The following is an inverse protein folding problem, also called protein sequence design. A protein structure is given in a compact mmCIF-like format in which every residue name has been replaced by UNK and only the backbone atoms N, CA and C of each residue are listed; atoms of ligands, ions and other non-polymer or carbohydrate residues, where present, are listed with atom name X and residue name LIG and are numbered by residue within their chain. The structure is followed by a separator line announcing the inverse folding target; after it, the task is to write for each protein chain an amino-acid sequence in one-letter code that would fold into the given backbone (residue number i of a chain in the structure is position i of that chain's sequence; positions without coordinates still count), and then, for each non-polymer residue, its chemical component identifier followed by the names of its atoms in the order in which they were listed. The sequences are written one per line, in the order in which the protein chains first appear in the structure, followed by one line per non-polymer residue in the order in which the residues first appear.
data_IF_997592824136
#
_entry.id   IF_997592824136
#
_cell.length_a   1.000
_cell.length_b   1.000
_cell.length_c   1.000
_cell.angle_alpha   90.00
_cell.angle_beta   90.00
_cell.angle_gamma   90.00
#
_symmetry.space_group_name_H-M   'P 1'
#
loop_
_entity.id
_entity.type
_entity.pdbx_description
1 polymer ?
#
# COMPACT_ATOMS: atom_id res chain seq x y z
N UNK A 1 23.51 66.20 -7.76
CA UNK A 1 22.43 66.08 -9.17
C UNK A 1 22.27 64.45 -9.06
N UNK A 2 20.69 64.64 -9.20
CA UNK A 2 19.69 65.73 -8.99
C UNK A 2 18.46 65.71 -8.73
N UNK A 3 17.46 66.31 -8.03
CA UNK A 3 15.93 66.06 -7.44
C UNK A 3 15.26 66.03 -9.09
N UNK A 4 14.18 65.62 -8.84
CA UNK A 4 12.89 65.72 -9.23
C UNK A 4 12.03 64.34 -9.40
N UNK A 5 10.66 64.13 -9.60
CA UNK A 5 9.41 65.28 -8.91
C UNK A 5 8.30 64.73 -8.20
N UNK A 6 7.72 64.47 -6.86
CA UNK A 6 6.84 65.30 -6.43
C UNK A 6 4.84 65.00 -7.38
N UNK A 7 4.37 64.63 -6.31
CA UNK A 7 3.25 65.18 -6.50
C UNK A 7 1.85 64.67 -7.37
N UNK A 8 0.62 64.61 -6.93
CA UNK A 8 -0.06 65.00 -5.47
C UNK A 8 -1.49 64.12 -6.14
N UNK A 9 -1.62 63.19 -5.42
CA UNK A 9 -3.23 63.60 -4.55
C UNK A 9 -4.60 63.61 -5.56
N UNK A 10 -5.44 62.61 -4.72
CA UNK A 10 -6.98 62.56 -4.59
C UNK A 10 -7.89 62.78 -5.24
N UNK A 11 -9.10 62.49 -5.03
CA UNK A 11 -10.39 62.56 -5.50
C UNK A 11 -10.88 63.01 -7.01
N UNK A 12 -12.67 62.29 -7.62
CA UNK A 12 -13.67 61.94 -6.11
C UNK A 12 -14.52 60.86 -6.96
N UNK A 13 -15.05 59.80 -6.22
CA UNK A 13 -16.85 60.14 -6.32
C UNK A 13 -17.93 60.14 -7.54
N UNK A 14 -18.67 59.76 -7.38
CA UNK A 14 -19.93 60.07 -8.06
C UNK A 14 -20.70 60.81 -9.49
N UNK A 15 -20.99 60.22 -10.20
CA UNK A 15 -22.60 60.58 -10.22
C UNK A 15 -22.25 60.55 -12.08
N UNK A 16 -23.95 59.57 -11.92
CA UNK A 16 -24.94 59.59 -13.22
C UNK A 16 -24.64 59.41 -14.59
N UNK A 17 -25.74 59.27 -15.39
CA UNK A 17 -26.99 59.27 -15.87
C UNK A 17 -27.63 58.01 -16.55
N UNK A 18 -28.42 57.53 -16.48
CA UNK A 18 -29.99 57.25 -17.03
C UNK A 18 -29.95 56.98 -18.83
N UNK A 19 -30.58 55.98 -19.19
CA UNK A 19 -32.16 56.05 -19.32
C UNK A 19 -32.24 54.81 -20.49
N UNK A 20 -33.38 53.76 -20.15
CA UNK A 20 -34.45 53.71 -21.30
C UNK A 20 -35.23 52.50 -20.84
N UNK A 21 -36.81 52.73 -19.93
CA UNK A 21 -38.00 53.01 -20.19
C UNK A 21 -38.36 51.78 -20.70
N UNK A 22 -39.55 51.54 -20.50
CA UNK A 22 -40.66 50.61 -20.74
C UNK A 22 -42.02 50.35 -19.74
N UNK A 23 -42.43 50.75 -19.18
CA UNK A 23 -43.55 50.67 -18.77
C UNK A 23 -45.00 50.50 -19.38
N UNK A 24 -45.97 49.88 -18.81
CA UNK A 24 -46.84 49.17 -19.20
C UNK A 24 -47.81 48.35 -18.90
N UNK A 25 -48.42 48.18 -17.47
CA UNK A 25 -50.32 48.40 -17.58
C UNK A 25 -50.68 47.16 -16.91
N UNK A 26 -51.00 46.50 -15.84
CA UNK A 26 -52.25 46.42 -15.48
C UNK A 26 -53.58 45.72 -16.12
N UNK A 27 -54.16 44.71 -15.46
CA UNK A 27 -55.95 44.05 -15.45
C UNK A 27 -55.60 42.36 -16.22
N UNK A 28 -56.55 41.57 -15.34
CA UNK A 28 -57.06 41.76 -13.98
C UNK A 28 -57.95 40.56 -13.27
N UNK A 29 -58.48 40.54 -11.97
CA UNK A 29 -58.55 39.52 -11.40
C UNK A 29 -60.44 39.10 -12.42
N UNK A 30 -60.51 37.21 -12.13
CA UNK A 30 -61.24 36.48 -11.90
C UNK A 30 -61.59 35.52 -11.75
N UNK A 31 -61.69 35.15 -10.28
CA UNK A 31 -62.64 34.57 -9.59
C UNK A 31 -62.89 32.86 -9.59
N UNK A 32 -63.21 32.33 -8.83
CA UNK A 32 -64.17 30.59 -8.54
C UNK A 32 -65.21 30.43 -9.05
N UNK A 33 -65.50 28.97 -8.94
CA UNK A 33 -65.52 28.46 -8.01
C UNK A 33 -65.64 27.16 -7.58
N UNK A 34 -65.12 25.93 -6.78
CA UNK A 34 -66.05 25.14 -6.03
C UNK A 34 -67.04 23.69 -6.55
N UNK A 35 -66.84 22.87 -6.37
CA UNK A 35 -67.49 21.94 -6.22
C UNK A 35 -66.82 20.17 -5.34
N UNK A 36 -66.86 19.88 -4.28
CA UNK A 36 -67.15 19.75 -3.04
C UNK A 36 -68.70 18.67 -3.46
N UNK A 37 -68.54 17.53 -2.99
CA UNK A 37 -69.58 16.43 -2.39
C UNK A 37 -69.33 15.12 -2.99
N UNK A 38 -69.62 13.91 -2.69
CA UNK A 38 -69.47 13.21 -1.38
C UNK A 38 -69.96 11.99 -1.35
N UNK A 39 -69.46 11.58 -0.13
CA UNK A 39 -69.55 10.08 0.45
C UNK A 39 -71.09 9.68 -0.57
N UNK A 40 -70.90 8.13 -0.49
CA UNK A 40 -72.08 6.94 -0.03
C UNK A 40 -71.51 5.49 -0.63
N UNK A 41 -72.30 5.24 0.26
CA UNK A 41 -71.70 3.85 0.54
C UNK A 41 -72.54 2.49 -0.82
N UNK A 42 -72.12 1.83 -1.31
CA UNK A 42 -72.83 0.25 -1.47
C UNK A 42 -71.33 -1.31 -1.31
N UNK A 43 -71.60 -1.87 -0.79
CA UNK A 43 -71.02 -2.78 -0.18
C UNK A 43 -72.00 -3.79 -1.55
N UNK A 44 -70.78 -4.36 -1.79
CA UNK A 44 -71.23 -6.21 -2.00
C UNK A 44 -69.97 -6.70 -3.01
N UNK A 45 -69.50 -8.27 -2.62
CA UNK A 45 -68.84 -8.99 -3.13
C UNK A 45 -67.45 -8.79 -3.67
N UNK A 46 -67.18 -9.41 -2.95
CA UNK A 46 -65.85 -10.42 -3.55
C UNK A 46 -64.84 -10.66 -2.70
N UNK A 47 -64.83 -11.27 -2.02
CA UNK A 47 -64.53 -12.34 -0.66
C UNK A 47 -64.32 -13.93 -0.64
N UNK A 48 -64.22 -14.60 -1.88
CA UNK A 48 -63.75 -16.07 -2.70
C UNK A 48 -62.63 -15.76 -3.31
N UNK A 49 -61.68 -15.56 -3.11
CA UNK A 49 -60.26 -15.59 -4.37
C UNK A 49 -59.02 -15.78 -3.65
N UNK A 50 -58.92 -16.32 -2.36
CA UNK A 50 -57.65 -16.14 -1.80
C UNK A 50 -57.66 -17.52 -0.75
N UNK A 51 -58.19 -18.49 -0.81
CA UNK A 51 -57.87 -19.59 -0.07
C UNK A 51 -57.85 -20.72 -0.60
N UNK A 52 -57.62 -21.05 -1.95
CA UNK A 52 -57.49 -22.56 -2.95
C UNK A 52 -55.93 -22.48 -3.68
N UNK A 53 -54.76 -21.96 -3.00
CA UNK A 53 -54.18 -22.79 -3.25
C UNK A 53 -52.54 -23.36 -2.84
N UNK A 54 -53.36 -23.54 -0.97
CA UNK A 54 -52.28 -24.07 -0.01
C UNK A 54 -53.01 -25.17 0.13
N UNK A 55 -53.21 -26.28 -0.17
CA UNK A 55 -53.80 -27.73 -0.29
C UNK A 55 -53.47 -28.88 -1.26
N UNK A 56 -52.23 -28.77 -1.94
CA UNK A 56 -51.33 -29.57 -2.78
C UNK A 56 -49.86 -29.98 -2.47
N UNK A 57 -49.72 -30.11 -1.33
CA UNK A 57 -48.28 -30.44 -1.09
C UNK A 57 -47.72 -31.48 -0.07
N UNK A 58 -48.64 -32.73 -0.05
CA UNK A 58 -48.47 -33.67 0.61
C UNK A 58 -49.10 -34.85 -0.25
N UNK A 59 -47.81 -36.09 -0.10
CA UNK A 59 -48.21 -37.24 -0.65
C UNK A 59 -47.54 -37.90 -2.06
N UNK A 60 -46.21 -37.84 -2.60
CA UNK A 60 -46.14 -38.94 -3.35
C UNK A 60 -45.01 -39.14 -2.74
N UNK A 61 -44.80 -40.48 -1.73
CA UNK A 61 -43.51 -40.78 -1.47
C UNK A 61 -42.54 -42.09 -2.42
N UNK A 62 -41.82 -41.72 -1.94
CA UNK A 62 -40.57 -43.19 -2.37
C UNK A 62 -40.23 -43.27 -3.91
N UNK A 63 -39.10 -43.71 -3.78
CA UNK A 63 -37.71 -43.90 -5.21
C UNK A 63 -37.04 -43.07 -5.91
N UNK A 64 -36.61 -42.03 -5.68
CA UNK A 64 -35.44 -41.67 -5.77
C UNK A 64 -34.41 -41.20 -4.29
N UNK A 65 -33.60 -41.76 -3.71
CA UNK A 65 -32.70 -41.14 -2.43
C UNK A 65 -31.42 -41.25 -3.15
N UNK A 66 -30.53 -40.01 -3.47
CA UNK A 66 -29.06 -40.56 -4.01
C UNK A 66 -28.41 -40.59 -2.00
N UNK A 67 -27.87 -41.61 -2.13
CA UNK A 67 -26.97 -42.41 -1.13
C UNK A 67 -25.83 -41.04 -1.19
N UNK A 68 -26.21 -40.24 0.65
CA UNK A 68 -25.16 -39.02 0.43
C UNK A 68 -24.52 -40.07 1.02
N UNK A 69 -23.50 -40.78 0.60
CA UNK A 69 -21.99 -41.45 1.34
C UNK A 69 -21.81 -40.34 1.54
N UNK A 70 -21.55 -40.31 3.44
CA UNK A 70 -20.34 -39.45 3.76
C UNK A 70 -19.11 -39.97 3.18
N UNK A 71 -17.96 -39.65 2.03
CA UNK A 71 -16.79 -39.49 1.71
C UNK A 71 -16.54 -38.38 3.10
N UNK A 72 -16.30 -39.34 4.61
CA UNK A 72 -15.08 -38.67 5.41
C UNK A 72 -13.45 -38.66 4.33
N UNK A 73 -13.55 -37.50 3.25
CA UNK A 73 -12.76 -37.66 2.71
C UNK A 73 -11.01 -37.25 3.66
N UNK A 74 -10.53 -38.69 3.85
CA UNK A 74 -9.14 -38.84 4.36
C UNK A 74 -8.31 -37.82 4.12
N UNK A 75 -8.07 -36.97 4.21
CA UNK A 75 -7.01 -35.68 4.08
C UNK A 75 -5.74 -36.43 3.13
N UNK A 76 -5.48 -35.82 2.15
CA UNK A 76 -4.74 -36.01 1.15
C UNK A 76 -3.29 -36.46 1.66
N UNK A 77 -2.71 -37.97 1.90
CA UNK A 77 -1.46 -38.19 2.35
C UNK A 77 -0.40 -37.12 2.75
N UNK A 78 -0.12 -36.04 1.11
CA UNK A 78 0.70 -35.42 1.07
C UNK A 78 0.51 -34.42 1.47
N UNK A 79 -0.75 -33.78 1.75
CA UNK A 79 -1.07 -32.71 2.53
C UNK A 79 -0.96 -32.91 3.85
N UNK A 80 -1.31 -33.87 4.66
CA UNK A 80 -1.00 -34.69 6.03
C UNK A 80 0.53 -34.37 6.06
N UNK A 81 1.67 -34.53 5.41
CA UNK A 81 2.82 -35.05 6.07
C UNK A 81 2.94 -33.33 5.31
N UNK A 82 3.10 -32.66 4.85
CA UNK A 82 3.77 -31.37 4.36
C UNK A 82 3.00 -30.59 5.38
N UNK A 83 1.69 -30.61 6.43
CA UNK A 83 1.65 -30.06 7.61
C UNK A 83 2.24 -30.48 8.88
N UNK A 84 1.97 -31.80 8.57
CA UNK A 84 3.44 -32.25 9.55
C UNK A 84 4.83 -31.74 9.93
N UNK A 85 5.25 -31.77 8.54
CA UNK A 85 6.51 -31.08 8.01
C UNK A 85 6.72 -30.19 8.58
N UNK A 86 5.51 -28.58 8.80
CA UNK A 86 5.76 -27.58 8.60
C UNK A 86 5.92 -27.55 10.03
N UNK A 87 4.55 -28.15 10.76
CA UNK A 87 4.78 -28.16 12.53
C UNK A 87 6.23 -28.65 13.25
N UNK A 88 6.88 -29.46 12.80
CA UNK A 88 7.78 -30.04 13.36
C UNK A 88 8.89 -29.17 12.96
N UNK A 89 9.08 -28.22 11.70
CA UNK A 89 10.36 -26.85 11.53
C UNK A 89 9.66 -25.83 11.74
N UNK A 90 8.37 -25.34 12.25
CA UNK A 90 8.44 -24.36 13.19
C UNK A 90 8.37 -24.80 14.85
N UNK A 91 8.06 -25.68 15.59
CA UNK A 91 8.58 -25.73 16.85
C UNK A 91 9.78 -26.07 17.19
N UNK A 92 10.76 -26.26 16.16
CA UNK A 92 12.50 -26.33 16.84
C UNK A 92 13.10 -24.97 16.25
N UNK A 93 12.42 -24.01 15.20
CA UNK A 93 12.71 -22.73 14.89
C UNK A 93 12.20 -21.90 15.95
N UNK A 94 11.50 -21.92 16.44
CA UNK A 94 10.73 -21.59 17.22
C UNK A 94 11.27 -21.40 18.81
N UNK A 95 11.95 -22.90 19.66
CA UNK A 95 13.20 -23.05 20.39
C UNK A 95 14.64 -22.32 20.01
N UNK A 96 15.01 -22.78 18.70
CA UNK A 96 16.34 -21.86 18.42
C UNK A 96 16.27 -20.00 18.69
N UNK A 97 15.23 -19.25 18.54
CA UNK A 97 14.69 -18.39 18.92
C UNK A 97 14.92 -17.82 20.09
N UNK A 98 14.18 -18.82 20.98
CA UNK A 98 13.72 -18.89 22.09
C UNK A 98 15.31 -18.55 22.74
N UNK A 99 16.13 -19.86 22.73
CA UNK A 99 17.57 -19.97 22.90
C UNK A 99 18.45 -18.85 22.72
N UNK A 100 18.41 -17.90 21.84
CA UNK A 100 18.88 -17.03 21.49
C UNK A 100 18.73 -15.55 22.14
N UNK A 101 17.86 -15.73 22.31
CA UNK A 101 16.53 -14.81 23.76
C UNK A 101 16.94 -14.85 24.80
N UNK A 102 17.68 -15.84 25.36
CA UNK A 102 17.57 -16.97 26.56
C UNK A 102 18.77 -16.00 27.47
N UNK A 103 18.33 -15.95 29.07
CA UNK A 103 18.98 -15.62 30.01
C UNK A 103 19.86 -17.05 30.67
N UNK A 104 20.81 -16.71 31.07
CA UNK A 104 21.47 -17.93 31.76
C UNK A 104 21.14 -18.68 32.47
N UNK A 105 19.57 -18.22 33.59
CA UNK A 105 19.13 -19.11 34.63
C UNK A 105 18.13 -20.07 33.53
N UNK A 106 17.42 -19.26 32.29
CA UNK A 106 16.74 -20.22 31.66
C UNK A 106 17.16 -21.03 30.53
N UNK A 107 18.67 -21.06 30.06
CA UNK A 107 19.42 -21.84 29.41
C UNK A 107 19.37 -22.94 28.79
N UNK A 108 19.74 -23.74 30.31
CA UNK A 108 19.72 -25.02 30.12
C UNK A 108 18.25 -26.02 30.36
N UNK A 109 17.29 -25.31 30.68
CA UNK A 109 15.86 -25.96 30.29
C UNK A 109 15.65 -25.95 28.68
N UNK A 110 15.78 -24.88 28.15
CA UNK A 110 15.71 -24.83 27.00
C UNK A 110 16.72 -25.52 25.84
N UNK A 111 17.86 -25.49 26.34
CA UNK A 111 18.86 -26.60 25.51
C UNK A 111 18.17 -27.86 25.62
N UNK A 112 17.62 -28.32 26.69
CA UNK A 112 17.70 -29.92 27.08
C UNK A 112 16.37 -29.88 25.99
N UNK A 113 15.33 -29.15 26.13
CA UNK A 113 14.08 -29.14 25.33
C UNK A 113 14.31 -28.78 24.19
N UNK A 114 15.52 -28.19 23.56
CA UNK A 114 15.56 -27.80 21.88
C UNK A 114 16.50 -29.36 21.49
N UNK A 115 17.32 -29.80 22.49
CA UNK A 115 17.80 -31.31 21.62
C UNK A 115 16.44 -32.42 21.94
N UNK A 116 15.76 -32.25 22.90
CA UNK A 116 14.69 -33.44 22.62
C UNK A 116 13.68 -33.23 21.55
N UNK A 117 13.29 -32.11 20.91
CA UNK A 117 12.39 -31.77 20.08
C UNK A 117 13.27 -32.06 18.85
N UNK A 118 14.76 -31.79 18.91
CA UNK A 118 15.38 -32.19 17.68
C UNK A 118 15.51 -33.39 17.17
N UNK A 119 15.75 -34.16 18.20
CA UNK A 119 15.36 -35.81 18.38
C UNK A 119 14.16 -36.25 17.61
N UNK A 120 13.33 -35.65 18.15
CA UNK A 120 11.75 -36.10 18.19
C UNK A 120 11.09 -35.78 16.51
N UNK A 121 11.63 -34.36 16.41
CA UNK A 121 11.17 -33.63 14.66
C UNK A 121 11.81 -33.42 13.88
N UNK A 122 13.21 -33.64 13.97
CA UNK A 122 14.16 -33.98 12.62
C UNK A 122 13.74 -34.37 12.04
N UNK A 123 13.10 -35.99 12.63
CA UNK A 123 13.24 -37.23 11.01
C UNK A 123 11.94 -36.71 10.63
N UNK A 124 10.93 -35.90 10.95
CA UNK A 124 9.27 -35.18 10.49
C UNK A 124 9.83 -33.98 9.90
N UNK A 125 10.70 -33.39 9.63
CA UNK A 125 10.63 -32.00 8.92
C UNK A 125 11.61 -32.13 7.55
N UNK A 126 11.60 -33.60 6.97
CA UNK A 126 11.78 -33.33 5.56
C UNK A 126 13.00 -33.20 5.12
N UNK A 127 12.92 -32.34 4.02
CA UNK A 127 13.89 -31.07 3.46
C UNK A 127 14.66 -30.20 4.10
N UNK A 128 13.85 -29.67 4.87
CA UNK A 128 14.45 -28.94 6.21
C UNK A 128 15.50 -29.38 6.92
N UNK A 129 15.40 -30.72 7.37
CA UNK A 129 16.06 -31.03 8.93
C UNK A 129 17.76 -30.81 8.26
N UNK A 130 18.21 -30.48 7.85
CA UNK A 130 19.65 -30.68 7.46
C UNK A 130 19.86 -28.84 7.90
N UNK A 131 19.01 -28.06 7.35
CA UNK A 131 19.30 -26.44 7.64
C UNK A 131 19.11 -26.31 9.62
N UNK A 132 17.75 -27.01 9.70
CA UNK A 132 17.47 -26.67 11.16
C UNK A 132 18.80 -27.11 11.96
N UNK A 133 19.30 -28.30 11.89
CA UNK A 133 20.37 -28.97 12.55
C UNK A 133 21.49 -28.08 12.85
N UNK A 134 21.42 -27.03 11.21
CA UNK A 134 23.03 -26.45 11.19
C UNK A 134 22.41 -25.23 12.30
N UNK A 135 21.13 -24.86 11.86
CA UNK A 135 20.68 -23.62 13.00
C UNK A 135 20.44 -23.96 14.47
N UNK A 136 20.46 -25.30 14.51
CA UNK A 136 20.14 -25.40 15.84
C UNK A 136 21.55 -25.61 16.43
N UNK A 137 22.81 -25.72 15.75
CA UNK A 137 23.88 -26.26 16.47
C UNK A 137 25.06 -24.70 16.22
N UNK A 138 24.47 -24.03 15.81
CA UNK A 138 24.92 -22.46 15.62
C UNK A 138 24.70 -21.96 16.79
N UNK A 139 23.24 -21.97 17.25
CA UNK A 139 22.72 -20.74 18.76
C UNK A 139 23.40 -21.57 19.88
N UNK A 140 23.79 -23.40 19.63
CA UNK A 140 24.37 -23.69 20.94
C UNK A 140 25.58 -23.87 20.96
N UNK A 141 26.31 -23.60 19.97
CA UNK A 141 27.80 -23.38 19.76
C UNK A 141 28.41 -22.17 20.53
N UNK A 142 27.35 -21.28 20.38
CA UNK A 142 27.24 -19.74 20.74
C UNK A 142 27.20 -19.54 22.25
N UNK A 143 26.33 -20.36 22.45
CA UNK A 143 26.37 -20.37 24.12
C UNK A 143 27.60 -21.20 24.70
N UNK A 144 28.04 -22.03 23.83
CA UNK A 144 29.37 -23.36 24.27
C UNK A 144 30.44 -22.25 24.35
N UNK A 145 30.66 -21.15 23.67
CA UNK A 145 32.10 -20.71 23.29
C UNK A 145 31.82 -19.59 24.00
N UNK A 146 30.32 -18.42 24.33
CA UNK A 146 30.24 -17.05 24.61
C UNK A 146 29.86 -16.89 26.25
N UNK A 147 29.60 -18.13 26.82
CA UNK A 147 28.43 -18.30 28.06
C UNK A 147 29.66 -19.01 29.38
N UNK A 148 30.34 -19.23 28.35
CA UNK A 148 32.34 -19.28 30.13
C UNK A 148 31.34 -20.65 31.29
N UNK A 149 30.70 -21.46 30.52
CA UNK A 149 29.91 -22.56 31.14
C UNK A 149 28.84 -22.13 32.74
N UNK A 150 28.28 -23.33 33.32
CA UNK A 150 27.23 -23.07 33.74
C UNK A 150 27.08 -21.91 35.04
N UNK A 151 28.23 -21.55 35.39
CA UNK A 151 28.01 -20.32 36.78
C UNK A 151 29.04 -19.09 36.17
N UNK A 152 29.06 -19.09 34.83
CA UNK A 152 28.84 -17.48 34.12
C UNK A 152 28.11 -16.53 33.67
N UNK A 153 28.75 -15.11 33.99
CA UNK A 153 27.25 -14.11 34.09
C UNK A 153 27.05 -14.09 32.84
N UNK A 154 25.83 -13.74 32.31
CA UNK A 154 24.74 -13.94 30.63
C UNK A 154 25.47 -13.15 29.80
N UNK A 155 25.83 -13.89 28.94
CA UNK A 155 26.34 -12.99 27.42
C UNK A 155 24.95 -12.34 27.06
N UNK A 156 25.64 -10.74 26.73
CA UNK A 156 24.92 -9.71 25.75
C UNK A 156 24.02 -10.56 25.11
N UNK A 157 22.65 -10.23 24.64
CA UNK A 157 22.04 -10.24 23.23
C UNK A 157 22.71 -9.56 22.04
N UNK A 158 22.72 -9.76 20.58
CA UNK A 158 23.80 -8.47 19.97
C UNK A 158 22.49 -7.69 19.79
N UNK A 159 23.12 -6.85 19.84
CA UNK A 159 22.20 -5.21 19.71
C UNK A 159 21.91 -4.46 21.09
N UNK A 160 22.64 -3.79 21.84
CA UNK A 160 22.41 -2.54 22.80
C UNK A 160 23.74 -2.29 23.23
N UNK A 161 24.27 -1.34 22.34
CA UNK A 161 25.54 -0.63 22.57
C UNK A 161 26.42 -0.44 23.68
N UNK A 162 27.32 0.64 24.52
CA UNK A 162 28.33 1.43 23.57
C UNK A 162 30.09 0.30 23.27
N UNK A 163 30.36 1.17 22.03
CA UNK A 163 31.73 1.09 22.16
C UNK A 163 32.64 2.30 22.52
N UNK A 164 33.19 1.97 23.28
CA UNK A 164 34.20 3.05 23.38
C UNK A 164 36.26 2.42 22.70
N UNK A 165 37.04 3.00 22.62
CA UNK A 165 37.80 2.63 20.96
C UNK A 165 38.95 1.52 21.46
N UNK A 166 39.08 0.91 20.18
CA UNK A 166 39.74 0.68 19.40
C UNK A 166 40.65 0.83 18.23
N UNK A 167 41.46 1.52 17.81
CA UNK A 167 41.77 2.43 16.75
C UNK A 167 41.29 1.63 15.06
N UNK A 168 40.47 2.74 14.13
CA UNK A 168 40.31 1.85 12.96
C UNK A 168 41.08 1.40 12.33
N UNK A 169 42.20 1.88 12.13
CA UNK A 169 43.43 1.14 11.41
C UNK A 169 44.21 0.04 11.72
N UNK A 170 44.03 -1.22 12.43
CA UNK A 170 44.31 -2.17 12.80
C UNK A 170 43.31 -3.04 12.60
N UNK A 171 41.86 -2.83 12.89
CA UNK A 171 40.64 -3.74 11.99
C UNK A 171 40.72 -3.36 10.80
N UNK A 172 41.18 -2.43 10.12
CA UNK A 172 41.06 -2.38 8.49
C UNK A 172 42.25 -2.66 8.25
N UNK A 173 43.19 -3.13 8.38
CA UNK A 173 44.47 -4.04 8.11
C UNK A 173 44.39 -5.17 8.11
N UNK A 174 43.71 -6.38 9.15
CA UNK A 174 43.49 -7.44 9.27
C UNK A 174 42.28 -7.95 8.03
N UNK A 175 41.40 -6.95 7.90
CA UNK A 175 40.18 -7.43 6.73
C UNK A 175 40.91 -7.16 5.14
N UNK A 176 41.88 -6.36 5.27
CA UNK A 176 42.50 -6.57 3.88
C UNK A 176 43.25 -7.24 3.05
N UNK A 177 44.08 -8.21 4.54
CA UNK A 177 44.84 -9.05 4.07
C UNK A 177 43.94 -10.52 3.98
N UNK A 178 42.83 -10.54 4.83
CA UNK A 178 42.08 -12.34 4.80
C UNK A 178 41.48 -11.66 3.25
N UNK A 179 41.29 -10.79 2.88
CA UNK A 179 40.44 -10.17 1.43
C UNK A 179 41.61 -10.69 0.53
N UNK A 180 42.76 -10.49 0.30
CA UNK A 180 44.14 -10.64 -0.77
C UNK A 180 44.71 -11.99 -0.60
N UNK A 181 43.61 -12.67 0.13
CA UNK A 181 44.06 -14.32 0.20
C UNK A 181 42.66 -15.45 -0.21
N UNK A 182 41.56 -14.86 -0.54
CA UNK A 182 40.70 -15.59 -1.32
C UNK A 182 40.88 -16.00 -2.59
N UNK A 183 40.29 -17.31 -2.97
CA UNK A 183 41.06 -18.06 -4.16
C UNK A 183 39.62 -17.00 -5.01
N UNK A 184 40.42 -16.28 -6.54
CA UNK A 184 39.44 -16.19 -7.28
C UNK A 184 38.96 -16.71 -8.42
N UNK A 185 37.84 -18.01 -7.96
CA UNK A 185 36.82 -18.25 -8.86
C UNK A 185 35.90 -17.54 -9.40
N UNK A 186 35.76 -16.80 -10.71
CA UNK A 186 34.94 -16.38 -11.25
C UNK A 186 34.40 -17.09 -11.60
N UNK A 187 32.49 -17.08 -11.21
CA UNK A 187 31.25 -17.61 -11.85
C UNK A 187 31.13 -16.28 -12.93
N UNK A 188 30.83 -16.51 -14.00
CA UNK A 188 30.45 -16.01 -15.34
C UNK A 188 28.90 -16.61 -14.97
N UNK A 189 28.09 -15.43 -14.58
CA UNK A 189 26.38 -15.79 -15.12
C UNK A 189 25.94 -16.26 -13.58
N UNK A 190 25.26 -15.38 -12.69
CA UNK A 190 24.93 -16.32 -11.70
C UNK A 190 24.47 -14.59 -9.96
N UNK A 191 23.78 -13.85 -10.39
CA UNK A 191 23.43 -13.48 -9.72
C UNK A 191 22.77 -14.16 -8.29
N UNK A 192 22.96 -13.27 -6.68
CA UNK A 192 22.57 -14.26 -6.01
C UNK A 192 20.75 -14.47 -6.11
N UNK A 193 20.02 -15.37 -5.68
CA UNK A 193 18.78 -15.37 -5.65
C UNK A 193 17.86 -14.31 -5.26
N UNK A 194 17.42 -13.77 -6.04
CA UNK A 194 16.71 -12.56 -6.15
C UNK A 194 15.39 -13.21 -4.93
N UNK A 195 15.67 -12.18 -3.75
CA UNK A 195 14.44 -12.85 -3.11
C UNK A 195 12.78 -12.63 -3.37
N UNK A 196 12.10 -13.42 -2.96
CA UNK A 196 10.47 -13.65 -4.00
C UNK A 196 9.47 -12.46 -3.64
N UNK A 197 9.58 -11.33 -2.69
CA UNK A 197 8.88 -10.59 -2.18
C UNK A 197 9.54 -9.37 -3.20
N UNK A 198 10.78 -9.68 -4.15
CA UNK A 198 11.34 -8.40 -5.03
C UNK A 198 11.52 -9.48 -6.60
N UNK A 199 10.36 -10.11 -6.73
CA UNK A 199 10.50 -10.22 -8.07
C UNK A 199 9.21 -9.42 -8.60
N UNK A 200 9.01 -9.31 -10.19
CA UNK A 200 7.68 -8.38 -10.13
C UNK A 200 6.46 -8.95 -9.50
N UNK A 201 6.02 -10.14 -9.58
CA UNK A 201 4.76 -10.99 -8.83
C UNK A 201 4.88 -10.13 -7.06
N UNK A 202 6.02 -10.47 -6.71
CA UNK A 202 6.13 -10.17 -5.10
C UNK A 202 6.30 -8.60 -4.74
N UNK A 203 6.53 -7.86 -6.08
CA UNK A 203 6.44 -6.17 -5.48
C UNK A 203 5.02 -5.90 -6.06
N UNK A 204 4.45 -6.67 -6.62
CA UNK A 204 2.63 -6.23 -7.00
C UNK A 204 1.96 -6.85 -6.29
N UNK A 205 1.98 -7.79 -5.33
CA UNK A 205 1.26 -8.70 -4.22
C UNK A 205 1.25 -7.53 -3.28
N UNK A 206 2.52 -7.31 -3.05
CA UNK A 206 2.63 -6.09 -1.66
C UNK A 206 1.87 -4.54 -1.99
N UNK A 207 2.03 -4.14 -3.10
CA UNK A 207 1.74 -2.78 -3.73
C UNK A 207 0.14 -3.23 -3.38
N UNK A 208 -0.41 -4.47 -4.20
CA UNK A 208 -2.01 -4.93 -4.06
C UNK A 208 -2.59 -4.75 -2.55
N UNK A 209 -1.80 -4.97 -1.80
CA UNK A 209 -2.16 -5.09 -0.10
C UNK A 209 -2.02 -4.14 0.20
N UNK A 210 -0.89 -3.23 0.04
CA UNK A 210 -0.98 -1.42 0.29
C UNK A 210 -2.42 -1.05 -0.04
N UNK A 211 -2.54 -1.37 -1.28
CA UNK A 211 -3.37 -0.41 -1.61
C UNK A 211 -4.85 -0.71 -1.03
N UNK A 212 -5.43 -2.22 -1.34
CA UNK A 212 -6.62 -2.89 -0.30
C UNK A 212 -6.93 -1.87 1.03
N UNK A 213 -5.59 -2.20 1.71
CA UNK A 213 -5.10 -1.60 3.15
C UNK A 213 -5.50 -0.05 3.57
N UNK A 214 -4.84 1.22 1.73
CA UNK A 214 -5.14 2.56 1.72
C UNK A 214 -7.12 2.55 1.44
N UNK A 215 -7.55 1.56 0.85
CA UNK A 215 -8.83 1.55 0.83
C UNK A 215 -9.76 1.44 2.09
N UNK A 216 -9.48 0.51 2.64
CA UNK A 216 -10.35 0.45 3.77
C UNK A 216 -9.92 1.48 4.93
N UNK A 217 -8.84 2.30 5.02
CA UNK A 217 -8.32 3.90 5.91
C UNK A 217 -9.32 4.63 4.99
N UNK A 218 -9.32 4.67 3.87
CA UNK A 218 -10.42 5.62 3.19
C UNK A 218 -11.65 5.73 3.54
N UNK A 219 -12.03 4.25 3.52
CA UNK A 219 -13.55 4.05 4.06
C UNK A 219 -13.93 4.66 5.12
N UNK A 220 -12.65 4.43 6.52
CA UNK A 220 -13.07 4.75 7.51
C UNK A 220 -12.84 6.02 7.80
N UNK A 221 -12.10 6.71 7.21
CA UNK A 221 -11.80 8.31 7.47
C UNK A 221 -13.21 9.04 6.48
N UNK A 222 -13.80 8.62 5.48
CA UNK A 222 -14.87 9.19 5.07
C UNK A 222 -15.82 9.22 5.64
N UNK A 223 -16.14 7.83 6.10
CA UNK A 223 -17.45 7.60 6.94
C UNK A 223 -17.22 8.01 8.27
N UNK A 224 -16.09 9.44 8.64
CA UNK A 224 -16.15 9.95 9.50
C UNK A 224 -16.18 12.02 9.34
N UNK A 225 -16.65 11.62 8.09
CA UNK A 225 -16.68 13.31 7.42
C UNK A 225 -15.53 13.83 7.32
N UNK A 226 -14.74 12.95 7.26
CA UNK A 226 -12.85 13.88 6.57
C UNK A 226 -12.62 13.13 5.62
N UNK A 227 -11.53 13.78 5.35
CA UNK A 227 -10.55 13.24 4.01
C UNK A 227 -9.01 13.20 4.84
N UNK A 228 -8.35 11.98 3.73
CA UNK A 228 -7.41 11.13 3.93
C UNK A 228 -6.31 12.34 3.70
N UNK A 229 -6.20 13.48 4.06
CA UNK A 229 -5.17 14.69 3.98
C UNK A 229 -5.42 14.84 5.45
N UNK A 230 -6.53 14.75 6.53
CA UNK A 230 -6.79 14.94 7.92
C UNK A 230 -6.04 14.32 8.52
N UNK A 231 -6.61 13.00 8.28
CA UNK A 231 -5.37 11.97 8.65
C UNK A 231 -3.94 11.85 8.67
N UNK A 232 -3.78 12.20 7.07
CA UNK A 232 -2.50 12.36 7.39
C UNK A 232 -1.75 13.86 8.24
N UNK A 233 -2.57 14.71 8.44
CA UNK A 233 -2.08 15.63 9.04
C UNK A 233 -2.06 15.40 10.32
N UNK A 234 -2.99 14.92 11.44
CA UNK A 234 -3.09 14.71 12.59
C UNK A 234 -1.98 13.46 12.95
N UNK A 235 -1.49 12.87 11.85
CA UNK A 235 -0.53 11.47 12.49
C UNK A 235 1.09 12.25 12.16
N UNK A 236 1.37 13.11 11.19
CA UNK A 236 2.48 13.72 10.53
C UNK A 236 3.07 14.28 11.95
N UNK A 237 4.76 13.97 12.13
CA UNK A 237 5.02 14.59 12.77
C UNK A 237 5.53 13.21 14.21
N UNK A 238 4.33 12.16 14.11
CA UNK A 238 3.91 11.38 15.45
C UNK A 238 5.32 9.77 14.94
N UNK A 239 6.17 10.39 14.26
CA UNK A 239 7.33 9.66 13.81
C UNK A 239 6.71 8.18 13.75
N UNK A 240 7.18 6.74 14.84
CA UNK A 240 7.14 5.57 14.86
C UNK A 240 5.98 5.14 15.25
N UNK A 241 4.88 6.68 16.08
CA UNK A 241 3.92 6.13 16.93
C UNK A 241 2.65 6.59 15.58
N UNK A 242 2.96 6.40 14.44
CA UNK A 242 1.78 6.93 13.94
C UNK A 242 0.34 6.45 13.73
N UNK A 243 0.61 5.04 14.09
CA UNK A 243 -0.86 4.23 13.92
C UNK A 243 -1.15 4.32 15.09
N UNK A 244 -0.67 4.43 16.41
CA UNK A 244 -1.59 4.71 17.67
C UNK A 244 -2.16 6.28 17.19
N UNK A 245 -1.23 7.08 16.75
CA UNK A 245 -2.04 8.50 16.81
C UNK A 245 -3.26 8.41 15.36
N UNK A 246 -2.86 7.35 14.55
CA UNK A 246 -4.50 7.23 13.75
C UNK A 246 -5.24 6.31 14.20
N UNK A 247 -5.28 5.84 15.67
CA UNK A 247 -6.01 4.63 15.85
C UNK A 247 -7.03 5.84 16.74
N UNK A 248 -6.23 6.45 17.30
CA UNK A 248 -7.07 7.90 18.19
C UNK A 248 -7.79 8.77 17.37
N UNK A 249 -7.50 9.01 15.92
CA UNK A 249 -7.77 10.60 15.41
C UNK A 249 -8.96 9.52 15.21
N UNK A 250 -9.06 8.24 14.32
CA UNK A 250 -10.45 7.59 14.15
C UNK A 250 -11.50 7.58 15.18
N UNK A 251 -10.90 7.76 16.44
CA UNK A 251 -11.93 7.12 18.12
C UNK A 251 -12.54 8.00 17.95
N UNK A 252 -11.62 9.55 18.00
CA UNK A 252 -12.58 10.80 18.43
C UNK A 252 -13.02 11.61 16.89
N UNK A 253 -12.29 10.99 16.27
CA UNK A 253 -13.53 12.27 14.74
C UNK A 253 -14.88 11.61 14.82
N UNK A 254 -16.21 12.64 14.72
CA UNK A 254 -17.33 12.29 14.50
C UNK A 254 -17.97 11.58 12.98
N UNK A 255 -18.67 10.52 13.28
CA UNK A 255 -19.71 9.77 12.37
C UNK A 255 -20.71 9.08 12.91
N UNK A 256 -21.68 9.03 11.96
CA UNK A 256 -23.02 8.57 12.42
C UNK A 256 -23.00 6.86 11.41
N UNK A 257 -22.82 6.20 12.85
CA UNK A 257 -22.48 4.85 12.51
C UNK A 257 -20.90 4.36 11.94
N UNK A 258 -19.63 5.24 12.08
CA UNK A 258 -18.34 4.86 11.35
C UNK A 258 -18.39 3.59 11.59
N UNK A 259 -17.77 3.51 10.26
CA UNK A 259 -17.26 1.93 10.13
C UNK A 259 -15.75 1.41 11.40
N UNK A 260 -15.57 0.26 11.38
CA UNK A 260 -14.81 -0.09 12.51
C UNK A 260 -13.58 0.48 12.22
N UNK A 261 -12.31 0.59 12.97
CA UNK A 261 -10.99 1.12 13.14
C UNK A 261 -10.17 0.22 12.00
N UNK A 262 -9.85 0.39 11.29
CA UNK A 262 -9.08 -1.05 10.38
C UNK A 262 -7.60 -1.30 10.84
N UNK A 263 -7.74 -2.29 11.54
CA UNK A 263 -6.71 -2.55 12.20
C UNK A 263 -5.23 -3.42 11.47
N UNK A 264 -5.77 -3.92 11.07
CA UNK A 264 -5.56 -5.03 9.94
C UNK A 264 -4.84 -3.79 8.66
N UNK A 265 -5.55 -3.22 8.22
CA UNK A 265 -5.06 -2.38 7.29
C UNK A 265 -3.84 -1.13 7.55
N UNK A 266 -4.29 -0.85 9.22
CA UNK A 266 -2.85 0.03 9.54
C UNK A 266 -1.10 -0.59 9.97
N UNK A 267 -2.07 -1.87 10.18
CA UNK A 267 -0.26 -3.11 10.40
C UNK A 267 0.24 -3.28 8.97
N UNK A 268 -0.54 -3.78 8.13
CA UNK A 268 -0.11 -3.79 6.58
C UNK A 268 0.76 -2.39 5.95
N UNK A 269 -0.17 -1.22 6.37
CA UNK A 269 0.41 -0.24 6.02
C UNK A 269 1.83 0.15 6.64
N UNK A 270 2.27 -0.21 8.04
CA UNK A 270 3.40 -0.23 9.12
C UNK A 270 4.00 -1.24 8.13
N UNK A 271 3.70 -2.14 8.35
CA UNK A 271 4.65 -3.41 7.77
C UNK A 271 5.50 -2.59 6.14
N UNK A 272 4.43 -1.81 5.57
CA UNK A 272 5.12 -0.81 4.10
C UNK A 272 6.05 0.58 4.03
N UNK A 273 5.70 1.10 5.25
CA UNK A 273 6.25 2.13 5.61
C UNK A 273 7.78 2.26 5.56
N UNK A 274 8.72 2.92 5.03
CA UNK A 274 10.16 3.10 4.77
C UNK A 274 10.76 3.52 6.70
N UNK A 275 12.14 2.96 6.86
CA UNK A 275 12.82 3.83 7.79
C UNK A 275 12.33 5.46 8.37
N UNK A 276 11.97 5.95 8.16
CA UNK A 276 11.15 7.14 8.06
C UNK A 276 9.78 7.12 8.84
N UNK A 277 9.46 6.29 8.90
CA UNK A 277 7.89 6.42 9.80
C UNK A 277 7.46 7.70 10.51
N UNK A 278 6.40 8.14 9.99
CA UNK A 278 5.57 9.08 10.37
C UNK A 278 6.18 10.58 9.89
N UNK A 279 6.76 10.74 8.95
CA UNK A 279 7.40 11.95 8.11
C UNK A 279 5.83 12.35 6.88
N UNK A 280 5.35 13.79 7.44
CA UNK A 280 4.24 13.75 6.38
C UNK A 280 4.18 13.27 5.05
N UNK A 281 6.03 13.49 4.34
CA UNK A 281 5.78 13.11 2.90
C UNK A 281 5.93 11.11 2.81
N UNK A 282 6.39 10.75 4.10
CA UNK A 282 6.24 8.76 4.35
C UNK A 282 5.27 8.40 3.86
N UNK A 283 4.02 9.21 4.95
CA UNK A 283 2.52 8.95 4.81
C UNK A 283 2.03 9.63 3.86
N UNK A 284 1.87 11.10 3.48
CA UNK A 284 1.51 10.87 1.90
C UNK A 284 1.67 9.58 0.64
N UNK A 285 2.80 9.23 0.76
CA UNK A 285 3.47 7.90 0.08
C UNK A 285 2.88 6.76 -0.03
N UNK A 286 2.54 6.36 1.80
CA UNK A 286 1.93 5.13 1.91
C UNK A 286 0.81 5.41 1.70
N UNK A 287 0.03 6.39 1.90
CA UNK A 287 -1.57 6.32 1.20
C UNK A 287 -1.66 6.64 0.09
N UNK A 288 -0.95 6.83 -1.14
CA UNK A 288 -0.99 7.47 -2.32
C UNK A 288 -1.54 5.80 -3.06
N UNK A 289 -2.31 6.06 -4.24
CA UNK A 289 -2.87 5.55 -4.97
C UNK A 289 -2.13 5.81 -6.65
N UNK A 290 -1.75 5.11 -7.12
CA UNK A 290 -0.83 5.39 -8.52
C UNK A 290 -2.12 4.08 -9.44
N UNK A 291 -2.36 4.60 -10.59
CA UNK A 291 -2.60 4.14 -11.74
C UNK A 291 -1.88 4.47 -13.00
N UNK A 292 -2.09 3.89 -14.02
CA UNK A 292 -1.18 3.80 -15.71
C UNK A 292 -2.78 3.66 -16.22
N UNK A 293 -2.87 4.75 -17.39
CA UNK A 293 -3.97 4.67 -18.49
C UNK A 293 -3.38 3.79 -19.18
N UNK A 294 -4.71 2.81 -19.63
CA UNK A 294 -4.87 2.16 -20.69
C UNK A 294 -5.06 2.12 -21.73
N UNK A 295 -5.46 3.44 -22.32
CA UNK A 295 -6.08 3.91 -23.46
C UNK A 295 -5.53 5.52 -23.40
N UNK A 296 -5.30 6.10 -24.28
CA UNK A 296 -5.95 7.83 -24.11
C UNK A 296 -7.06 8.35 -23.62
N UNK A 297 -6.89 9.40 -22.96
CA UNK A 297 -7.75 9.81 -22.50
C UNK A 297 -7.81 11.23 -21.94
N UNK A 298 -9.15 12.09 -22.25
CA UNK A 298 -9.28 13.63 -21.40
C UNK A 298 -9.38 13.51 -19.88
N UNK A 299 -8.28 14.52 -19.53
CA UNK A 299 -8.65 14.79 -17.44
C UNK A 299 -9.79 15.97 -17.97
N UNK A 300 -10.63 16.29 -17.52
CA UNK A 300 -11.58 17.41 -17.25
C UNK A 300 -11.26 18.69 -16.42
N UNK A 301 -11.79 19.71 -16.07
CA UNK A 301 -11.78 20.07 -14.77
C UNK A 301 -13.29 19.85 -13.90
N UNK A 302 -13.78 19.34 -13.81
CA UNK A 302 -15.37 18.69 -13.05
C UNK A 302 -15.48 16.97 -13.56
N UNK A 303 -16.09 16.90 -12.38
CA UNK A 303 -16.36 15.26 -12.40
C UNK A 303 -17.19 14.67 -13.42
N UNK A 304 -18.63 15.87 -13.80
CA UNK A 304 -19.13 15.56 -14.79
C UNK A 304 -18.47 15.64 -16.27
N UNK A 305 -18.12 14.54 -17.03
CA UNK A 305 -17.77 14.60 -18.30
C UNK A 305 -18.92 15.31 -19.08
N UNK A 306 -19.78 15.81 -19.08
CA UNK A 306 -20.86 16.49 -20.32
C UNK A 306 -20.17 18.16 -19.77
N UNK A 307 -20.20 18.52 -18.48
CA UNK A 307 -20.06 19.88 -17.89
C UNK A 307 -18.48 20.39 -17.92
N UNK A 308 -17.69 19.47 -17.81
CA UNK A 308 -16.18 19.77 -17.54
C UNK A 308 -15.77 20.08 -18.87
N UNK A 309 -14.20 20.91 -19.03
CA UNK A 309 -14.07 20.94 -20.22
C UNK A 309 -12.40 20.64 -19.76
N UNK A 310 -12.16 20.17 -21.04
CA UNK A 310 -10.71 19.71 -21.24
C UNK A 310 -9.56 20.26 -20.73
N UNK A 311 -8.73 19.89 -19.71
CA UNK A 311 -7.21 20.26 -19.29
C UNK A 311 -6.24 19.61 -19.63
N UNK A 312 -6.10 18.18 -20.51
CA UNK A 312 -5.35 17.64 -21.09
C UNK A 312 -5.31 16.32 -21.45
N UNK A 313 -4.99 15.59 -22.38
CA UNK A 313 -4.81 14.43 -22.89
C UNK A 313 -3.80 13.61 -21.96
N UNK A 314 -4.30 12.61 -21.32
CA UNK A 314 -3.56 11.60 -21.14
C UNK A 314 -3.37 10.15 -21.98
N UNK A 315 -1.83 10.28 -22.44
CA UNK A 315 -1.69 8.89 -23.11
C UNK A 315 -1.15 8.13 -22.42
N UNK A 316 -1.61 6.50 -23.56
CA UNK A 316 -1.89 4.83 -22.83
C UNK A 316 -0.51 4.80 -22.30
N UNK A 317 -0.34 4.09 -20.82
CA UNK A 317 0.87 4.05 -20.30
C UNK A 317 1.41 5.22 -19.20
N UNK A 318 0.59 6.29 -19.66
CA UNK A 318 0.90 7.69 -18.73
C UNK A 318 0.28 7.19 -17.03
N UNK A 319 0.67 7.80 -15.99
CA UNK A 319 0.53 7.35 -14.72
C UNK A 319 -0.47 8.95 -14.32
N UNK A 320 -1.03 8.49 -13.27
CA UNK A 320 -1.85 9.24 -12.93
C UNK A 320 -2.35 9.04 -11.37
N UNK A 321 -1.82 9.81 -10.04
CA UNK A 321 -2.17 10.01 -8.71
C UNK A 321 -3.70 10.24 -8.53
N UNK A 322 -4.03 9.50 -7.71
CA UNK A 322 -5.57 9.25 -6.98
C UNK A 322 -5.84 10.07 -5.81
N UNK A 323 -6.28 11.19 -6.31
CA UNK A 323 -6.40 11.79 -5.11
C UNK A 323 -8.03 12.03 -4.18
N UNK A 324 -9.06 11.85 -5.44
CA UNK A 324 -10.23 11.97 -4.73
C UNK A 324 -11.24 11.18 -5.76
N UNK A 325 -12.24 10.20 -5.04
CA UNK A 325 -13.01 9.32 -6.33
C UNK A 325 -12.80 7.99 -5.52
N UNK A 326 -13.59 7.24 -5.75
CA UNK A 326 -14.08 7.17 -7.10
C UNK A 326 -16.09 7.77 -6.97
N UNK A 327 -16.54 8.60 -7.85
CA UNK A 327 -17.73 9.13 -7.76
C UNK A 327 -18.44 8.51 -9.20
N UNK A 328 -19.78 8.17 -9.50
CA UNK A 328 -20.61 7.92 -10.62
C UNK A 328 -20.98 9.22 -11.29
N UNK A 329 -20.20 9.34 -12.37
CA UNK A 329 -21.01 10.59 -13.17
C UNK A 329 -22.45 9.92 -14.01
N UNK A 330 -23.29 10.52 -13.23
CA UNK A 330 -24.46 9.91 -14.04
C UNK A 330 -25.47 10.44 -14.79
N UNK A 331 -24.55 11.60 -15.46
CA UNK A 331 -24.83 11.45 -16.94
C UNK A 331 -24.46 10.51 -17.81
N UNK A 332 -23.03 9.89 -17.27
CA UNK A 332 -22.86 9.14 -18.85
C UNK A 332 -22.62 7.68 -17.47
N UNK A 333 -22.65 7.42 -16.81
CA UNK A 333 -22.86 5.98 -16.07
C UNK A 333 -21.35 5.78 -16.03
N UNK A 334 -20.36 6.65 -15.76
CA UNK A 334 -18.88 6.49 -15.21
C UNK A 334 -18.33 6.12 -13.64
N UNK A 335 -17.45 6.13 -14.00
CA UNK A 335 -16.78 6.50 -12.85
C UNK A 335 -15.85 7.32 -13.07
N UNK A 336 -15.37 8.32 -12.03
CA UNK A 336 -14.66 9.28 -12.35
C UNK A 336 -13.90 9.34 -10.47
N UNK A 337 -12.28 9.80 -11.40
CA UNK A 337 -11.64 9.89 -9.78
C UNK A 337 -11.05 11.46 -10.19
N UNK A 338 -10.55 12.07 -9.12
CA UNK A 338 -9.58 13.47 -9.49
C UNK A 338 -8.61 13.14 -8.82
N UNK A 339 -7.57 13.58 -9.15
CA UNK A 339 -6.14 13.28 -9.62
C UNK A 339 -5.17 14.36 -10.43
N UNK A 340 -3.54 13.82 -10.24
CA UNK A 340 -2.72 14.52 -11.01
C UNK A 340 -1.83 13.45 -12.03
N UNK A 341 -1.76 13.76 -13.08
CA UNK A 341 -1.06 13.44 -13.97
C UNK A 341 0.46 13.88 -13.44
N UNK A 342 1.45 12.33 -13.93
CA UNK A 342 2.76 12.33 -13.08
C UNK A 342 3.23 13.33 -14.22
N UNK A 343 3.19 12.78 -15.54
CA UNK A 343 3.93 13.96 -16.53
C UNK A 343 3.97 14.91 -16.68
N UNK A 344 3.47 16.02 -16.27
CA UNK A 344 3.08 17.81 -16.73
C UNK A 344 2.77 17.90 -14.87
N UNK A 345 2.21 17.08 -14.25
CA UNK A 345 1.48 17.62 -12.76
C UNK A 345 0.38 18.60 -12.80
N UNK A 346 -0.35 17.78 -14.04
CA UNK A 346 -1.83 18.77 -14.25
C UNK A 346 -2.80 18.24 -13.23
N UNK A 347 -3.77 18.83 -12.64
CA UNK A 347 -4.65 18.20 -12.31
C UNK A 347 -5.95 18.15 -13.06
N UNK A 348 -6.62 16.78 -12.49
CA UNK A 348 -8.18 17.00 -13.62
C UNK A 348 -8.81 15.70 -13.07
N UNK A 349 -10.30 15.72 -13.77
CA UNK A 349 -10.93 14.95 -13.73
C UNK A 349 -10.42 13.29 -14.58
N UNK A 350 -10.72 12.16 -14.42
CA UNK A 350 -10.14 10.78 -15.57
C UNK A 350 -11.01 10.11 -14.84
N UNK A 351 -11.38 9.34 -16.32
CA UNK A 351 -12.65 8.63 -16.00
C UNK A 351 -11.73 6.65 -16.12
N UNK A 352 -12.47 6.42 -14.74
CA UNK A 352 -11.73 5.00 -14.50
C UNK A 352 -11.91 3.87 -14.95
N UNK A 353 -13.63 4.04 -15.33
CA UNK A 353 -14.37 2.96 -16.33
C UNK A 353 -15.87 3.18 -16.15
N UNK A 354 -16.66 1.96 -16.55
CA UNK A 354 -17.68 1.92 -16.25
C UNK A 354 -17.94 2.33 -15.19
N UNK A 355 -19.51 2.70 -15.12
CA UNK A 355 -20.28 1.88 -13.42
C UNK A 355 -20.68 0.85 -13.20
N UNK A 356 -20.93 0.51 -14.57
CA UNK A 356 -21.73 -1.04 -14.15
C UNK A 356 -20.84 -2.31 -14.79
N UNK A 357 -19.61 -1.97 -14.29
CA UNK A 357 -18.61 -3.11 -14.46
C UNK A 357 -17.83 -3.07 -15.37
N UNK A 358 -17.05 -3.75 -16.59
CA UNK A 358 -16.14 -3.61 -17.51
C UNK A 358 -14.92 -3.43 -17.48
N UNK A 359 -14.21 -3.31 -18.62
CA UNK A 359 -12.84 -3.19 -18.58
C UNK A 359 -12.43 -1.37 -18.08
N UNK A 360 -11.26 -1.26 -17.22
CA UNK A 360 -11.01 -0.53 -17.00
C UNK A 360 -9.91 0.12 -17.87
N UNK A 361 -10.30 1.47 -17.62
CA UNK A 361 -9.21 2.96 -18.18
C UNK A 361 -7.83 3.35 -17.26
N UNK A 362 -8.08 3.08 -16.06
CA UNK A 362 -7.12 3.29 -15.33
C UNK A 362 -6.97 2.23 -14.76
N UNK A 363 -5.61 1.40 -14.37
CA UNK A 363 -5.97 0.49 -13.84
C UNK A 363 -4.58 0.71 -12.50
N UNK A 364 -5.27 0.02 -11.50
CA UNK A 364 -4.27 0.45 -10.12
C UNK A 364 -2.94 -0.04 -10.42
N UNK A 365 -1.51 0.30 -9.80
CA UNK A 365 -0.87 -0.03 -9.73
C UNK A 365 0.27 0.12 -11.23
N UNK A 366 1.53 -0.90 -11.43
CA UNK A 366 2.53 0.05 -12.23
C UNK A 366 3.34 0.26 -11.36
N UNK A 367 3.53 -0.35 -10.17
CA UNK A 367 4.91 -0.13 -9.03
C UNK A 367 5.63 -0.56 -9.28
N UNK A 368 6.00 -1.76 -9.50
CA UNK A 368 6.41 -2.75 -9.93
C UNK A 368 7.68 -2.32 -10.88
N UNK A 369 8.88 -1.98 -11.23
CA UNK A 369 9.34 -2.04 -12.94
C UNK A 369 10.67 -2.30 -12.34
N UNK A 370 10.86 -3.36 -14.05
CA UNK A 370 12.41 -3.95 -14.50
C UNK A 370 13.14 -2.67 -14.81
N UNK A 371 14.55 -3.38 -14.42
CA UNK A 371 15.67 -2.27 -15.37
C UNK A 371 16.24 -2.99 -16.10
N UNK A 372 15.99 -2.85 -17.64
CA UNK A 372 16.69 -3.18 -18.54
C UNK A 372 17.59 -3.16 -18.85
N UNK A 373 18.46 -2.43 -18.67
CA UNK A 373 19.87 -2.05 -18.96
C UNK A 373 20.29 -1.22 -17.07
N UNK A 374 21.73 -1.12 -16.74
CA UNK A 374 22.23 -0.35 -15.73
C UNK A 374 22.10 0.60 -15.97
N UNK A 375 21.44 1.13 -14.54
CA UNK A 375 21.05 2.53 -14.19
C UNK A 375 21.22 2.87 -13.05
N UNK A 376 22.00 4.41 -13.36
CA UNK A 376 22.48 4.95 -12.18
C UNK A 376 21.38 5.72 -10.89
N UNK A 377 21.27 5.57 -10.07
CA UNK A 377 19.69 6.25 -8.85
C UNK A 377 20.60 7.21 -8.39
N UNK A 378 20.02 8.71 -8.83
CA UNK A 378 20.61 9.78 -8.86
C UNK A 378 20.69 10.16 -7.33
N UNK A 379 20.99 10.81 -6.19
CA UNK A 379 21.01 10.87 -4.95
C UNK A 379 20.66 9.73 -3.66
N UNK A 380 21.04 8.76 -4.56
CA UNK A 380 21.10 7.65 -3.63
C UNK A 380 22.57 7.10 -3.45
N UNK A 381 23.30 7.37 -2.27
CA UNK A 381 24.48 7.06 -1.48
C UNK A 381 24.64 5.24 -1.82
N UNK A 382 25.59 4.75 -2.70
CA UNK A 382 26.03 3.01 -2.37
C UNK A 382 26.11 3.11 -1.09
N UNK A 383 25.51 1.98 -0.50
CA UNK A 383 25.78 1.46 1.41
C UNK A 383 27.18 0.53 0.38
N UNK A 384 28.27 0.82 0.42
CA UNK A 384 29.33 0.13 0.05
C UNK A 384 30.06 0.51 1.43
N UNK A 385 30.94 -0.78 1.51
CA UNK A 385 31.65 -1.33 3.39
C UNK A 385 33.01 -0.87 2.45
N UNK A 386 33.18 -0.53 1.03
CA UNK A 386 34.84 -0.24 0.91
C UNK A 386 35.05 0.84 0.07
N UNK A 387 36.40 1.61 0.78
CA UNK A 387 36.70 2.73 0.61
C UNK A 387 36.24 3.79 -0.21
N UNK A 388 36.19 4.99 -0.08
CA UNK A 388 36.84 6.65 -0.78
C UNK A 388 36.23 6.67 -1.62
N UNK A 389 34.40 6.38 -2.13
CA UNK A 389 33.79 7.43 -2.81
C UNK A 389 32.58 7.80 -2.00
N UNK A 390 33.07 8.34 -1.12
CA UNK A 390 31.75 9.43 -0.49
C UNK A 390 31.04 9.63 -2.13
N UNK A 391 29.92 9.72 -2.26
CA UNK A 391 29.16 9.99 -3.13
C UNK A 391 28.92 9.28 -4.62
N UNK A 392 29.04 8.20 -4.90
CA UNK A 392 29.01 7.32 -5.70
C UNK A 392 27.64 6.85 -6.02
N UNK A 393 27.10 6.92 -6.70
CA UNK A 393 25.27 6.91 -7.16
C UNK A 393 25.26 5.04 -6.97
N UNK A 394 24.04 4.53 -6.24
CA UNK A 394 24.02 3.62 -6.39
C UNK A 394 23.54 2.90 -7.92
N UNK A 395 24.08 2.15 -8.50
CA UNK A 395 24.08 1.60 -9.68
C UNK A 395 22.94 0.15 -9.89
N UNK A 396 21.62 0.38 -10.39
CA UNK A 396 20.66 -1.27 -10.82
C UNK A 396 21.86 -1.94 -11.62
N UNK A 397 21.32 -3.05 -11.39
CA UNK A 397 22.06 -3.85 -12.44
C UNK A 397 20.97 -3.98 -13.89
N UNK A 398 20.88 -4.80 -14.64
CA UNK A 398 20.48 -5.83 -15.54
C UNK A 398 19.61 -6.65 -15.66
N UNK A 399 18.02 -6.37 -15.30
CA UNK A 399 17.10 -7.45 -14.90
C UNK A 399 16.39 -7.00 -13.16
N UNK A 400 17.52 -6.00 -12.92
CA UNK A 400 16.43 -5.70 -11.38
C UNK A 400 15.35 -5.04 -10.94
N UNK A 401 14.56 -5.60 -10.40
CA UNK A 401 13.39 -5.15 -10.15
C UNK A 401 13.09 -3.70 -8.84
N UNK A 402 12.40 -2.91 -9.05
CA UNK A 402 12.57 -1.42 -8.22
C UNK A 402 11.29 -1.14 -7.55
N UNK A 403 10.37 -0.30 -7.04
CA UNK A 403 9.60 0.01 -6.33
C UNK A 403 9.26 1.04 -6.86
N UNK A 404 8.50 2.03 -7.68
CA UNK A 404 8.05 3.17 -7.95
C UNK A 404 7.54 3.91 -6.78
N UNK A 405 8.30 4.45 -5.74
CA UNK A 405 7.84 5.06 -4.68
C UNK A 405 8.03 7.12 -5.32
N UNK A 406 8.24 7.15 -6.56
CA UNK A 406 7.95 9.01 -6.17
C UNK A 406 7.87 8.42 -7.53
N UNK A 407 8.12 10.33 -8.16
CA UNK A 407 8.05 10.93 -8.84
C UNK A 407 8.37 12.92 -8.78
N UNK A 408 9.10 13.25 -9.98
CA UNK A 408 9.33 14.60 -10.18
C UNK A 408 8.61 14.71 -11.89
N UNK A 409 7.60 15.85 -11.52
CA UNK A 409 7.83 16.59 -12.67
C UNK A 409 8.88 16.95 -13.59
N UNK A 410 8.82 16.68 -15.46
CA UNK A 410 9.83 17.26 -15.82
C UNK A 410 10.42 18.70 -15.57
N UNK A 411 11.87 18.65 -15.46
CA UNK A 411 12.03 20.00 -14.81
C UNK A 411 12.42 21.20 -16.29
N UNK A 412 12.62 20.58 -17.16
CA UNK A 412 12.52 21.19 -19.03
C UNK A 412 11.97 20.44 -20.22
N UNK A 413 11.53 21.33 -20.89
CA UNK A 413 10.81 20.56 -22.21
C UNK A 413 11.92 19.88 -22.68
N UNK A 414 11.46 18.48 -23.18
CA UNK A 414 12.28 17.77 -23.43
C UNK A 414 12.81 16.82 -22.81
N UNK A 415 13.16 16.44 -21.24
CA UNK A 415 13.70 16.04 -20.38
C UNK A 415 12.40 14.89 -19.85
N UNK A 416 13.14 13.51 -19.86
CA UNK A 416 12.10 12.45 -19.66
C UNK A 416 11.72 12.79 -17.68
N UNK A 417 10.54 12.27 -17.57
CA UNK A 417 10.27 12.31 -16.55
C UNK A 417 11.03 11.52 -15.69
N UNK A 418 11.29 12.10 -14.18
CA UNK A 418 11.78 11.13 -13.39
C UNK A 418 11.28 10.55 -12.16
N UNK A 419 11.23 9.45 -12.13
CA UNK A 419 11.01 8.25 -11.01
C UNK A 419 12.01 8.04 -9.98
N UNK A 420 11.04 8.23 -8.56
CA UNK A 420 11.97 8.16 -7.10
C UNK A 420 11.51 6.44 -7.32
N UNK A 421 12.84 5.92 -7.28
CA UNK A 421 12.65 4.10 -6.81
C UNK A 421 13.23 3.62 -5.81
N UNK A 422 12.78 2.68 -5.07
CA UNK A 422 13.39 1.96 -3.79
C UNK A 422 13.82 0.64 -4.81
N UNK A 423 14.95 0.53 -4.52
CA UNK A 423 15.69 -0.95 -5.19
C UNK A 423 15.87 -1.66 -4.06
N UNK A 424 16.37 -3.27 -3.95
CA UNK A 424 15.69 -4.69 -3.54
C UNK A 424 16.77 -4.41 -2.08
N UNK A 425 17.70 -3.51 -1.77
CA UNK A 425 18.18 -3.04 -0.22
C UNK A 425 17.94 -2.32 0.10
N UNK A 426 16.94 -1.57 -0.41
CA UNK A 426 16.35 -0.27 0.03
C UNK A 426 17.02 1.02 0.22
N UNK A 427 17.42 1.03 -0.73
CA UNK A 427 18.06 2.14 -1.44
C UNK A 427 17.10 2.92 -2.14
N UNK A 428 17.29 3.98 -2.20
CA UNK A 428 15.73 4.89 -2.52
C UNK A 428 16.94 6.07 -3.63
N UNK A 429 16.63 6.29 -4.73
CA UNK A 429 17.22 7.73 -5.77
C UNK A 429 16.00 7.66 -6.68
N UNK A 430 17.05 8.53 -7.38
CA UNK A 430 15.81 9.44 -8.97
C UNK A 430 16.51 8.78 -9.72
N UNK A 431 15.80 8.21 -11.11
CA UNK A 431 16.29 7.91 -12.45
C UNK A 431 15.45 8.13 -13.65
N UNK A 432 15.41 8.37 -14.90
CA UNK A 432 14.48 8.56 -15.65
C UNK A 432 13.60 7.43 -15.96
N UNK A 433 12.35 7.93 -16.29
CA UNK A 433 11.23 6.57 -16.06
C UNK A 433 11.31 5.69 -17.53
N UNK A 434 12.49 6.65 -18.30
CA UNK A 434 12.62 5.57 -20.01
C UNK A 434 13.54 4.62 -19.56
N UNK A 435 14.29 4.52 -18.13
CA UNK A 435 15.21 3.61 -17.46
C UNK A 435 14.60 2.51 -17.35
N UNK A 436 13.33 2.57 -17.45
CA UNK A 436 12.51 1.28 -16.34
C UNK A 436 11.10 0.33 -17.76
N UNK A 437 11.14 -1.14 -17.61
CA UNK A 437 9.87 -1.14 -18.23
C UNK A 437 8.73 -1.45 -17.13
N UNK A 438 7.45 -1.44 -17.40
CA UNK A 438 6.40 -1.99 -16.60
C UNK A 438 6.22 -3.15 -17.33
N UNK A 439 5.57 -3.99 -16.33
CA UNK A 439 5.44 -5.11 -16.61
C UNK A 439 4.47 -5.70 -17.79
#
# INVERSE_FOLDING_TARGET
DAEDDRRAARRDEDDDDRSRRGAGRENGAADHPQRSGERRDAGGRSRERSEEKQAGQERVADEDRPQKKKVEEEPDSEQTQQTEEQQATFKILRLCRQLADAKVATYKPLQDELLETMERELPRAGESAEALKSQAEKVLKYWREEAGGPDSEAPKPPGAEPTEAASPREAAAARKEAAAQAPKEVPQDGGAPVAPSWTLDGVAERERRRMEAVSEMREAVEGRGKVLEDLVKAVSGAGRRWKEEAVAFLNTSPGEDPPAVPTAALETLFGCADGNAGSASALKRLFRVLCYSTRPMILTDAASVKEGKDVRKLQKGEYFEIEEGPRVDPDMQVLRVRGRALRDGKAGWATLGPAQGGAKFLVLGGSALRCPRPTSLRGAAAKSAVVDLEDAPRQLREGEVVELVGWAPTQAEGDPPQVHVRAQDGTMGWAPRADFEAP
#
